data_IF_571596399351
#
_entry.id   IF_571596399351
#
_cell.length_a   1.000
_cell.length_b   1.000
_cell.length_c   1.000
_cell.angle_alpha   90.00
_cell.angle_beta   90.00
_cell.angle_gamma   90.00
#
_symmetry.space_group_name_H-M   'P 1'
#
loop_
_entity.id
_entity.type
_entity.pdbx_description
1 polymer ?
#
# COMPACT_ATOMS: atom_id res chain seq x y z
N UNK A 1 14.96 -34.93 50.07
CA UNK A 1 14.10 -35.11 49.30
C UNK A 1 14.05 -33.71 47.88
N UNK A 2 15.18 -33.52 46.93
CA UNK A 2 15.06 -32.47 45.96
C UNK A 2 15.54 -32.79 44.87
N UNK A 3 15.84 -34.04 44.24
CA UNK A 3 15.87 -34.65 42.88
C UNK A 3 15.04 -34.73 42.14
N UNK A 4 13.68 -34.61 42.55
CA UNK A 4 12.91 -35.30 41.55
C UNK A 4 11.87 -34.09 40.61
N UNK A 5 12.27 -32.82 41.39
CA UNK A 5 11.83 -31.34 40.71
C UNK A 5 12.27 -31.33 39.61
N UNK A 6 14.06 -31.10 39.85
CA UNK A 6 14.82 -30.76 38.40
C UNK A 6 14.63 -31.67 37.40
N UNK A 7 14.49 -32.97 37.75
CA UNK A 7 13.96 -33.79 36.65
C UNK A 7 12.61 -33.62 36.04
N UNK A 8 11.40 -32.91 36.38
CA UNK A 8 10.30 -32.47 36.01
C UNK A 8 10.61 -31.36 35.20
N UNK A 9 11.63 -30.36 35.70
CA UNK A 9 12.14 -29.15 34.32
C UNK A 9 12.40 -29.03 33.09
N UNK A 10 13.40 -30.12 32.71
CA UNK A 10 14.60 -30.36 32.07
C UNK A 10 13.08 -30.98 30.87
N UNK A 11 12.10 -31.57 30.79
CA UNK A 11 11.34 -31.79 29.27
C UNK A 11 10.82 -30.44 29.65
N UNK A 12 10.51 -30.09 30.54
CA UNK A 12 9.09 -29.04 30.22
C UNK A 12 10.67 -27.57 29.46
N UNK A 13 11.62 -27.45 30.18
CA UNK A 13 12.58 -26.59 29.14
C UNK A 13 12.56 -27.09 27.24
N UNK A 14 12.88 -28.11 27.28
CA UNK A 14 13.29 -28.64 26.16
C UNK A 14 11.83 -28.75 25.00
N UNK A 15 10.58 -29.04 25.59
CA UNK A 15 8.90 -28.16 25.07
C UNK A 15 9.06 -27.13 24.64
N UNK A 16 9.40 -26.39 25.65
CA UNK A 16 9.09 -24.85 25.19
C UNK A 16 10.13 -24.48 24.29
N UNK A 17 11.43 -24.56 24.56
CA UNK A 17 12.29 -24.43 23.35
C UNK A 17 12.30 -25.11 21.93
N UNK A 18 11.42 -26.03 21.80
CA UNK A 18 10.77 -26.76 20.53
C UNK A 18 9.58 -25.65 20.13
N UNK A 19 8.50 -25.14 20.88
CA UNK A 19 7.52 -24.80 20.55
C UNK A 19 8.45 -23.42 20.23
N UNK A 20 8.93 -22.68 20.50
CA UNK A 20 9.96 -21.37 20.14
C UNK A 20 10.33 -21.71 18.91
N UNK A 21 11.35 -22.65 18.50
CA UNK A 21 11.88 -22.89 17.57
C UNK A 21 10.69 -23.50 16.23
N UNK A 22 10.09 -23.53 16.77
CA UNK A 22 8.58 -24.20 15.79
C UNK A 22 7.66 -22.89 15.42
N UNK A 23 7.53 -21.92 16.07
CA UNK A 23 7.02 -20.82 16.01
C UNK A 23 7.91 -19.88 15.37
N UNK A 24 8.86 -19.77 15.57
CA UNK A 24 10.06 -18.82 14.91
C UNK A 24 9.95 -19.13 13.21
N UNK A 25 9.88 -20.36 12.91
CA UNK A 25 9.81 -21.11 12.01
C UNK A 25 8.47 -20.87 10.61
N UNK A 26 7.67 -20.40 11.63
CA UNK A 26 5.87 -20.39 11.16
C UNK A 26 6.09 -18.82 10.64
N UNK A 27 6.19 -17.95 11.78
CA UNK A 27 6.89 -16.60 11.44
C UNK A 27 7.62 -16.23 10.51
N UNK A 28 8.58 -17.25 10.27
CA UNK A 28 9.72 -16.76 9.22
C UNK A 28 8.75 -17.20 7.72
N UNK A 29 8.14 -18.45 7.56
CA UNK A 29 7.46 -18.57 7.20
C UNK A 29 6.12 -18.01 6.43
N UNK A 30 5.95 -16.89 6.85
CA UNK A 30 4.45 -16.15 6.64
C UNK A 30 5.24 -14.91 6.33
N UNK A 31 6.24 -14.18 7.06
CA UNK A 31 6.58 -13.28 6.52
C UNK A 31 7.31 -13.70 4.69
N UNK A 32 8.03 -14.54 4.49
CA UNK A 32 8.18 -15.34 3.58
C UNK A 32 6.74 -15.25 2.62
N UNK A 33 5.79 -15.56 2.36
CA UNK A 33 4.81 -15.60 1.62
C UNK A 33 4.39 -14.31 1.88
N UNK A 34 4.22 -13.82 2.65
CA UNK A 34 3.62 -11.65 2.94
C UNK A 34 4.73 -10.90 1.91
N UNK A 35 6.06 -11.00 1.73
CA UNK A 35 7.09 -10.48 0.75
C UNK A 35 6.33 -11.19 -0.86
N UNK A 36 6.18 -12.36 -0.67
CA UNK A 36 6.05 -12.51 -2.18
C UNK A 36 4.57 -12.57 -2.31
N UNK A 37 3.62 -11.95 -1.86
CA UNK A 37 2.67 -11.52 -2.41
C UNK A 37 2.08 -10.02 -2.12
N UNK A 38 3.36 -9.15 -1.84
CA UNK A 38 3.71 -7.82 -1.81
C UNK A 38 4.18 -7.77 -3.36
N UNK A 39 4.98 -8.64 -3.74
CA UNK A 39 5.97 -8.63 -4.83
C UNK A 39 5.43 -8.74 -6.09
N UNK A 40 3.98 -9.77 -5.93
CA UNK A 40 3.41 -9.92 -7.07
C UNK A 40 2.38 -8.93 -7.09
N UNK A 41 1.77 -7.96 -5.62
CA UNK A 41 1.09 -6.94 -6.15
C UNK A 41 1.66 -5.93 -6.80
N UNK A 42 2.69 -5.21 -6.39
CA UNK A 42 3.85 -4.79 -7.24
C UNK A 42 3.84 -4.67 -8.30
N UNK A 43 4.17 -6.06 -9.22
CA UNK A 43 4.14 -5.99 -9.98
C UNK A 43 3.06 -6.02 -11.17
N UNK A 44 2.22 -6.37 -10.66
CA UNK A 44 0.49 -6.32 -11.28
C UNK A 44 0.19 -4.76 -11.49
N UNK A 45 0.70 -4.13 -10.06
CA UNK A 45 0.00 -2.29 -10.34
C UNK A 45 1.76 -2.30 -11.47
N UNK A 46 2.39 -2.31 -11.24
CA UNK A 46 3.53 -1.65 -12.19
C UNK A 46 2.80 -1.85 -13.64
N UNK A 47 2.36 -3.40 -14.31
CA UNK A 47 2.42 -4.10 -15.43
C UNK A 47 0.78 -3.01 -15.68
N UNK A 48 -0.10 -2.67 -15.03
CA UNK A 48 -1.03 -1.68 -15.00
C UNK A 48 -1.09 -0.46 -15.28
N UNK A 49 0.19 0.26 -14.39
CA UNK A 49 0.58 1.78 -15.31
C UNK A 49 1.33 1.35 -16.33
N UNK A 50 1.31 0.21 -17.08
CA UNK A 50 2.06 0.02 -18.70
C UNK A 50 0.66 0.07 -19.31
N UNK A 51 0.13 -0.23 -18.57
CA UNK A 51 -1.62 -0.99 -19.91
C UNK A 51 -2.00 0.44 -20.67
N UNK A 52 -2.41 0.27 -21.99
CA UNK A 52 -3.30 0.92 -22.79
C UNK A 52 -3.87 1.55 -22.01
N UNK A 53 -4.75 1.84 -21.16
CA UNK A 53 -5.83 1.33 -20.61
C UNK A 53 -5.32 2.62 -19.78
N UNK A 54 -4.61 2.48 -18.69
CA UNK A 54 -4.00 3.87 -18.19
C UNK A 54 -3.73 4.73 -18.65
N UNK A 55 -2.80 4.35 -19.45
CA UNK A 55 -2.11 5.49 -20.30
C UNK A 55 -3.19 6.44 -21.11
N UNK A 56 -4.50 6.46 -21.50
CA UNK A 56 -5.52 6.87 -21.86
C UNK A 56 -5.98 7.21 -21.12
N UNK A 57 -6.63 6.41 -19.35
CA UNK A 57 -6.85 7.75 -18.29
C UNK A 57 -6.34 8.92 -18.00
N UNK A 58 -4.73 8.66 -18.01
CA UNK A 58 -4.00 9.56 -17.50
C UNK A 58 -3.87 10.71 -18.65
N UNK A 59 -3.56 10.47 -20.09
CA UNK A 59 -3.90 11.50 -20.70
C UNK A 59 -5.35 12.54 -20.81
N UNK A 60 -6.17 11.57 -20.22
CA UNK A 60 -7.12 12.70 -20.31
C UNK A 60 -7.34 13.26 -19.02
N UNK A 61 -6.35 12.81 -17.79
CA UNK A 61 -6.21 13.68 -16.61
C UNK A 61 -5.35 14.83 -16.57
N UNK A 62 -4.47 14.41 -17.54
CA UNK A 62 -3.31 16.03 -17.86
C UNK A 62 -4.26 16.72 -19.05
N UNK A 63 -4.73 16.45 -19.82
CA UNK A 63 -5.30 17.21 -20.63
C UNK A 63 -6.48 18.46 -20.02
N UNK A 64 -7.08 17.60 -19.30
CA UNK A 64 -8.19 18.62 -18.85
C UNK A 64 -7.57 19.07 -17.67
N UNK A 65 -6.19 19.20 -16.70
CA UNK A 65 -5.66 19.92 -16.30
C UNK A 65 -5.13 21.14 -17.09
N UNK A 66 -5.15 21.26 -18.57
CA UNK A 66 -4.74 22.04 -19.09
C UNK A 66 -3.10 22.97 -18.46
N UNK A 67 -2.25 22.45 -18.69
CA UNK A 67 -0.87 22.29 -18.11
C UNK A 67 -0.25 23.03 -16.57
N UNK A 68 -1.73 22.85 -16.00
CA UNK A 68 -1.56 23.14 -14.57
C UNK A 68 -1.98 22.32 -13.35
N UNK A 69 -0.96 22.39 -12.41
CA UNK A 69 -1.34 21.79 -11.26
C UNK A 69 -2.86 22.00 -10.42
N UNK A 70 -3.49 20.43 -10.50
CA UNK A 70 -4.87 20.95 -9.65
C UNK A 70 -5.19 20.95 -8.31
N UNK A 71 -4.01 21.42 -7.87
CA UNK A 71 -3.74 21.68 -5.88
C UNK A 71 -3.71 22.95 -5.88
N UNK A 72 -2.43 23.34 -6.69
CA UNK A 72 -2.12 24.69 -6.27
C UNK A 72 -1.94 25.70 -7.67
N UNK A 73 -2.69 25.67 -8.66
CA UNK A 73 -3.02 26.25 -10.05
C UNK A 73 -1.63 26.70 -10.61
N UNK A 74 -0.45 26.69 -10.04
CA UNK A 74 1.12 26.92 -10.78
C UNK A 74 1.20 25.83 -12.43
N UNK A 75 1.31 26.51 -13.58
CA UNK A 75 1.52 25.86 -14.43
C UNK A 75 2.83 25.18 -14.18
N UNK A 76 3.00 24.36 -14.84
CA UNK A 76 4.40 23.46 -15.18
C UNK A 76 4.72 22.39 -16.36
N UNK A 77 5.08 22.17 -17.05
CA UNK A 77 5.43 21.05 -17.83
C UNK A 77 5.82 19.93 -17.50
N UNK A 78 5.94 19.10 -16.21
CA UNK A 78 6.01 18.13 -15.23
C UNK A 78 4.25 17.69 -14.60
N UNK A 79 3.68 17.44 -15.00
CA UNK A 79 2.58 16.95 -14.32
C UNK A 79 2.44 15.48 -13.87
N UNK A 80 2.00 15.17 -12.88
CA UNK A 80 1.92 13.67 -13.03
C UNK A 80 0.51 13.58 -12.11
N UNK A 81 0.10 12.32 -12.46
CA UNK A 81 -1.51 11.72 -12.10
C UNK A 81 -0.87 10.88 -10.81
N UNK A 82 -1.98 11.82 -9.94
CA UNK A 82 -2.36 11.30 -8.67
C UNK A 82 -3.90 10.68 -8.77
N UNK A 83 -3.71 8.74 -7.69
CA UNK A 83 -4.47 8.26 -7.16
C UNK A 83 -5.70 9.06 -6.14
N UNK A 84 -6.41 9.65 -6.13
CA UNK A 84 -7.16 9.81 -4.71
C UNK A 84 -7.87 8.90 -4.11
N UNK A 85 -8.17 8.11 -4.80
CA UNK A 85 -8.49 6.54 -4.36
C UNK A 85 -7.87 5.38 -4.98
N UNK A 86 -7.47 3.90 -4.49
CA UNK A 86 -7.12 3.08 -4.83
C UNK A 86 -8.63 2.07 -5.40
N UNK A 87 -9.72 2.50 -4.06
CA UNK A 87 -10.70 1.23 -4.46
C UNK A 87 -11.45 1.00 -5.95
N UNK A 88 -10.76 1.37 -6.79
CA UNK A 88 -11.16 1.11 -8.46
C UNK A 88 -10.22 1.16 -9.22
N UNK A 89 -9.16 0.75 -8.79
CA UNK A 89 -7.91 0.63 -9.61
C UNK A 89 -8.42 -0.14 -10.67
N UNK A 90 -7.90 0.50 -12.12
CA UNK A 90 -8.29 -0.40 -13.18
C UNK A 90 -9.57 -0.17 -14.08
N UNK A 91 -10.82 0.54 -13.02
CA UNK A 91 -11.91 1.17 -13.63
C UNK A 91 -12.22 2.79 -12.24
N UNK A 92 -10.90 3.47 -12.68
CA UNK A 92 -10.99 4.44 -11.99
C UNK A 92 -12.18 5.43 -13.03
N UNK A 93 -12.97 6.94 -11.64
CA UNK A 93 -13.70 7.48 -12.39
C UNK A 93 -12.79 8.71 -12.87
N UNK A 94 -13.45 9.95 -13.41
CA UNK A 94 -12.42 11.17 -14.13
C UNK A 94 -12.41 12.04 -12.35
N UNK A 95 -13.30 11.67 -11.06
CA UNK A 95 -12.71 12.23 -10.02
C UNK A 95 -11.81 11.70 -9.19
N UNK A 96 -11.44 10.00 -9.34
CA UNK A 96 -10.02 9.21 -8.48
C UNK A 96 -9.09 9.95 -9.21
N UNK A 97 -8.74 10.25 -10.08
CA UNK A 97 -7.37 10.76 -10.65
C UNK A 97 -7.35 12.10 -10.76
N UNK A 98 -5.54 12.87 -10.26
CA UNK A 98 -5.69 14.44 -10.15
C UNK A 98 -4.64 14.56 -10.92
N UNK A 99 -4.35 15.39 -11.67
CA UNK A 99 -2.87 15.96 -12.38
C UNK A 99 -2.39 17.24 -11.26
N UNK A 100 -1.25 16.54 -10.60
CA UNK A 100 -0.54 17.28 -10.33
C UNK A 100 0.72 17.80 -10.60
N UNK A 101 1.34 18.55 -10.30
CA UNK A 101 3.20 19.47 -10.17
C UNK A 101 3.74 18.21 -8.90
N UNK A 102 5.44 17.61 -9.29
CA UNK A 102 5.68 17.04 -8.52
C UNK A 102 5.59 17.02 -6.80
N UNK A 103 5.94 18.76 -6.41
CA UNK A 103 5.93 19.30 -5.11
C UNK A 103 4.69 18.54 -4.28
N UNK A 104 3.54 18.92 -5.09
CA UNK A 104 2.12 18.73 -4.86
C UNK A 104 1.52 17.32 -4.94
N UNK A 105 2.00 16.56 -5.61
CA UNK A 105 1.88 14.88 -5.98
C UNK A 105 2.83 14.33 -4.38
N UNK A 106 3.86 15.11 -4.39
CA UNK A 106 4.99 14.55 -3.13
C UNK A 106 3.80 14.85 -1.84
N UNK A 107 3.41 15.64 -1.46
CA UNK A 107 2.72 15.99 -0.39
C UNK A 107 1.31 15.43 -0.22
N UNK A 108 0.58 15.22 -1.20
CA UNK A 108 -0.63 13.88 -1.06
C UNK A 108 -0.06 12.63 -0.32
N UNK A 109 1.10 12.55 -0.88
CA UNK A 109 1.47 10.94 -0.58
C UNK A 109 2.01 11.28 0.91
N UNK A 110 2.21 12.46 1.69
CA UNK A 110 2.51 12.08 3.07
C UNK A 110 1.57 12.62 4.01
N UNK A 111 0.26 13.21 3.15
CA UNK A 111 -0.81 13.76 3.56
C UNK A 111 -1.22 12.15 4.32
N UNK A 112 -1.84 12.26 5.97
CA UNK A 112 -2.59 11.36 6.46
C UNK A 112 -4.32 11.81 6.32
N UNK A 113 -4.78 11.24 5.60
CA UNK A 113 -6.58 11.67 5.65
C UNK A 113 -7.21 12.08 7.09
N UNK A 114 -7.39 12.81 7.14
CA UNK A 114 -8.20 12.95 8.64
C UNK A 114 -9.53 11.75 8.91
N UNK A 115 -9.68 11.49 10.49
CA UNK A 115 -10.66 11.01 10.25
C UNK A 115 -12.36 11.29 9.86
N UNK A 116 -12.89 12.36 10.16
CA UNK A 116 -13.76 12.79 8.99
C UNK A 116 -13.62 12.53 7.19
N UNK A 117 -12.42 12.80 6.86
CA UNK A 117 -12.13 12.21 5.30
C UNK A 117 -12.61 11.12 4.95
N UNK A 118 -11.78 10.11 6.16
CA UNK A 118 -11.95 8.57 5.75
C UNK A 118 -13.92 8.27 5.73
N UNK A 119 -14.37 8.88 6.82
CA UNK A 119 -15.50 9.05 6.70
C UNK A 119 -16.59 8.91 5.78
N UNK A 120 -16.06 10.37 4.90
CA UNK A 120 -16.68 11.30 4.03
C UNK A 120 -16.80 10.05 2.83
N UNK A 121 -15.44 9.33 2.60
CA UNK A 121 -14.63 8.98 1.75
C UNK A 121 -15.65 7.16 2.05
N UNK A 122 -16.26 6.94 2.51
CA UNK A 122 -16.50 5.54 2.93
C UNK A 122 -18.54 5.99 2.03
N UNK A 123 -18.87 7.05 2.71
CA UNK A 123 -19.87 7.24 1.98
C UNK A 123 -20.61 8.07 0.84
N UNK A 124 -19.41 8.33 0.27
CA UNK A 124 -19.46 8.85 -1.17
C UNK A 124 -18.50 7.75 -2.10
N UNK A 125 -18.19 6.58 -1.89
CA UNK A 125 -17.87 5.62 -3.19
C UNK A 125 -18.19 4.42 -2.25
#
# INVERSE_FOLDING_TARGET
>A
MSSHLLLALVPLVVIVALVRVADDWLRAKQREQRRRARRERQAAYRRYLHSPHWQLRRRSALERANGRCRDCGRPTVSLEVHHLTYRRLGREHRKDLRALCPACHERRHRRRPSPLERLLDWLTN
#
